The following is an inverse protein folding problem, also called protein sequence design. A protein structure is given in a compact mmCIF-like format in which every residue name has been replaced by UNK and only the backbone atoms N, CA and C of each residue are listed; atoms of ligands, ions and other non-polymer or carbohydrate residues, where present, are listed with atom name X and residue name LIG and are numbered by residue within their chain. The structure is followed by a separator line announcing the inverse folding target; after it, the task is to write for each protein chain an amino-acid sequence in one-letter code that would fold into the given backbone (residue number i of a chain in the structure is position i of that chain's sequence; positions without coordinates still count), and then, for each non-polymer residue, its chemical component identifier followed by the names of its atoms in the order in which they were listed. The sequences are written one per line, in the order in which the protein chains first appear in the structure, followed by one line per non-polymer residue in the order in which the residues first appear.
data_IF_943285117684
#
_entry.id   IF_943285117684
#
_cell.length_a   1.000
_cell.length_b   1.000
_cell.length_c   1.000
_cell.angle_alpha   90.00
_cell.angle_beta   90.00
_cell.angle_gamma   90.00
#
_symmetry.space_group_name_H-M   'P 1'
#
loop_
_entity.id
_entity.type
_entity.pdbx_description
1 polymer ?
#
# COMPACT_ATOMS: atom_id res chain seq x y z
N UNK A 1 -11.90 -18.66 -10.32
CA UNK A 1 -10.92 -19.11 -11.52
C UNK A 1 -11.46 -19.98 -11.78
N UNK A 2 -11.44 -20.23 -12.95
CA UNK A 2 -11.62 -21.55 -14.04
C UNK A 2 -10.63 -22.23 -14.15
N UNK A 3 -10.84 -23.63 -14.70
CA UNK A 3 -9.83 -24.53 -14.83
C UNK A 3 -8.31 -23.96 -16.21
N UNK A 4 -9.00 -22.97 -17.02
CA UNK A 4 -8.60 -22.14 -17.89
C UNK A 4 -7.73 -21.09 -17.64
N UNK A 5 -7.45 -21.00 -16.11
CA UNK A 5 -7.14 -19.88 -15.37
C UNK A 5 -8.02 -18.69 -16.11
N UNK A 6 -9.23 -18.44 -16.07
CA UNK A 6 -9.89 -17.36 -16.54
C UNK A 6 -10.44 -16.40 -15.50
N UNK A 7 -10.23 -15.53 -15.17
CA UNK A 7 -10.99 -14.55 -13.65
C UNK A 7 -12.11 -14.07 -14.55
N UNK A 8 -12.77 -14.18 -13.12
CA UNK A 8 -14.93 -13.78 -13.30
C UNK A 8 -15.02 -12.55 -12.24
N UNK A 9 -15.40 -11.75 -12.40
CA UNK A 9 -16.00 -10.71 -11.49
C UNK A 9 -17.45 -10.82 -11.41
N UNK A 10 -18.01 -11.20 -9.97
CA UNK A 10 -19.54 -11.41 -9.69
C UNK A 10 -19.76 -11.28 -9.00
N UNK A 11 -21.70 -11.02 -9.29
CA UNK A 11 -22.07 -10.15 -7.52
C UNK A 11 -21.93 -11.74 -6.57
N UNK A 12 -21.74 -11.39 -5.19
CA UNK A 12 -21.80 -12.28 -4.58
C UNK A 12 -22.43 -13.27 -4.31
N UNK A 13 -24.08 -13.21 -4.92
CA UNK A 13 -25.25 -13.75 -4.98
C UNK A 13 -25.49 -14.76 -6.31
N UNK A 14 -24.05 -14.33 -7.07
CA UNK A 14 -24.03 -15.73 -8.17
C UNK A 14 -23.47 -16.58 -8.20
N UNK A 15 -24.33 -17.90 -8.56
CA UNK A 15 -23.98 -18.98 -7.95
C UNK A 15 -23.51 -20.08 -9.18
N UNK A 16 -23.73 -19.76 -10.52
CA UNK A 16 -23.13 -20.20 -11.77
C UNK A 16 -22.01 -19.08 -12.75
N UNK A 17 -21.47 -19.37 -13.18
CA UNK A 17 -20.81 -18.30 -14.41
C UNK A 17 -21.50 -18.25 -14.90
N UNK A 18 -22.65 -18.23 -15.76
CA UNK A 18 -23.58 -17.41 -16.61
C UNK A 18 -23.96 -16.29 -16.50
N UNK A 19 -23.80 -15.86 -15.18
CA UNK A 19 -24.21 -14.25 -14.62
C UNK A 19 -22.81 -13.77 -14.40
N UNK A 20 -21.31 -14.23 -14.43
CA UNK A 20 -20.47 -13.22 -14.26
C UNK A 20 -19.85 -13.54 -15.35
N UNK A 21 -18.93 -12.35 -15.35
CA UNK A 21 -17.78 -11.45 -16.58
C UNK A 21 -17.04 -11.84 -16.15
N UNK A 22 -16.57 -12.61 -17.43
CA UNK A 22 -15.30 -13.01 -17.36
C UNK A 22 -13.76 -11.84 -17.64
N UNK A 23 -12.68 -11.96 -17.14
CA UNK A 23 -11.90 -10.95 -17.61
C UNK A 23 -11.08 -11.61 -19.00
N UNK A 24 -10.92 -12.61 -19.52
CA UNK A 24 -10.89 -12.36 -21.25
C UNK A 24 -12.32 -11.18 -22.01
N UNK A 25 -13.28 -11.82 -21.53
CA UNK A 25 -14.33 -11.14 -21.90
C UNK A 25 -14.14 -9.29 -21.83
N UNK A 26 -13.70 -9.09 -20.74
CA UNK A 26 -13.71 -7.67 -20.55
C UNK A 26 -12.28 -7.17 -21.55
N UNK A 27 -11.26 -8.36 -21.45
CA UNK A 27 -10.22 -7.75 -22.15
C UNK A 27 -10.46 -7.73 -24.24
N UNK A 28 -11.33 -9.03 -24.26
CA UNK A 28 -11.53 -8.51 -25.51
C UNK A 28 -12.47 -7.53 -25.82
N UNK A 29 -13.64 -7.31 -25.71
CA UNK A 29 -14.66 -5.95 -25.46
C UNK A 29 -13.75 -4.52 -25.46
N UNK A 30 -12.67 -4.50 -24.50
CA UNK A 30 -11.97 -3.62 -24.76
C UNK A 30 -11.53 -3.34 -25.77
N UNK A 31 -10.42 -4.29 -26.65
CA UNK A 31 -10.12 -4.14 -27.34
C UNK A 31 -10.78 -3.84 -28.88
N UNK A 32 -12.12 -4.40 -28.69
CA UNK A 32 -12.70 -3.88 -29.92
C UNK A 32 -14.04 -2.47 -29.86
N UNK A 33 -14.14 -2.16 -28.24
CA UNK A 33 -14.86 -1.23 -28.00
C UNK A 33 -14.57 0.10 -27.38
N UNK A 34 -13.42 0.23 -27.04
CA UNK A 34 -12.67 1.20 -25.88
C UNK A 34 -11.74 1.95 -27.19
N UNK A 35 -12.46 3.14 -27.25
CA UNK A 35 -12.06 4.36 -28.08
C UNK A 35 -11.10 5.72 -27.12
N UNK A 36 -10.59 5.45 -26.02
CA UNK A 36 -9.95 6.40 -24.83
C UNK A 36 -7.95 5.11 -25.40
N UNK A 37 -7.23 6.13 -25.18
CA UNK A 37 -5.95 5.81 -24.86
C UNK A 37 -5.52 4.85 -23.91
N UNK A 38 -6.22 5.33 -22.93
CA UNK A 38 -5.57 4.06 -21.79
C UNK A 38 -6.53 3.70 -20.91
N UNK A 39 -6.49 2.64 -20.08
CA UNK A 39 -8.06 2.28 -19.24
C UNK A 39 -6.98 1.82 -18.00
N UNK A 40 -7.30 2.03 -16.95
CA UNK A 40 -7.02 1.80 -15.23
C UNK A 40 -7.92 0.68 -15.14
N UNK A 41 -7.72 -0.31 -14.20
CA UNK A 41 -8.30 -1.11 -13.79
C UNK A 41 -8.16 -1.34 -12.32
N UNK A 42 -9.44 -1.54 -10.94
CA UNK A 42 -8.89 -1.74 -10.04
C UNK A 42 -10.31 -2.38 -9.63
N UNK A 43 -9.87 -3.15 -8.80
CA UNK A 43 -10.37 -4.15 -8.16
C UNK A 43 -10.54 -4.95 -6.30
N UNK A 44 -11.21 -5.15 -5.77
CA UNK A 44 -10.60 -5.55 -4.91
C UNK A 44 -11.62 -6.81 -4.44
N UNK A 45 -11.75 -7.82 -4.60
CA UNK A 45 -12.35 -9.33 -4.74
C UNK A 45 -11.22 -10.57 -5.11
N UNK A 46 -11.63 -11.45 -4.18
CA UNK A 46 -10.94 -12.66 -5.01
C UNK A 46 -10.13 -12.62 -6.34
N UNK A 47 -9.11 -13.43 -6.66
CA UNK A 47 -8.73 -13.62 -7.93
C UNK A 47 -8.52 -11.77 -8.71
N UNK A 48 -8.84 -10.89 -7.73
CA UNK A 48 -8.85 -9.97 -8.61
C UNK A 48 -7.47 -9.22 -10.17
N UNK A 49 -6.21 -10.03 -9.23
CA UNK A 49 -5.24 -9.57 -10.30
C UNK A 49 -5.27 -10.48 -12.08
N UNK A 50 -6.34 -11.24 -12.31
CA UNK A 50 -6.61 -12.21 -12.82
C UNK A 50 -6.47 -11.21 -14.36
N UNK A 51 -7.50 -10.06 -14.35
CA UNK A 51 -7.78 -9.12 -15.49
C UNK A 51 -5.74 -8.87 -15.90
N UNK A 52 -5.14 -8.70 -15.38
CA UNK A 52 -3.86 -8.35 -15.90
C UNK A 52 -3.31 -9.46 -16.90
N UNK A 53 -3.51 -11.17 -16.38
CA UNK A 53 -3.51 -11.85 -17.61
C UNK A 53 -3.98 -11.62 -18.84
N UNK A 54 -5.57 -11.57 -18.90
CA UNK A 54 -6.85 -11.21 -19.88
C UNK A 54 -5.77 -9.84 -20.53
N UNK A 55 -5.55 -9.00 -19.94
CA UNK A 55 -4.86 -7.95 -20.96
C UNK A 55 -3.46 -7.53 -21.23
N UNK A 56 -2.53 -8.61 -20.64
CA UNK A 56 -1.29 -9.03 -21.21
C UNK A 56 -0.94 -9.72 -22.54
N UNK A 57 -2.69 -10.59 -22.92
CA UNK A 57 -2.39 -11.16 -24.27
C UNK A 57 -3.16 -10.31 -25.39
N UNK A 58 -3.48 -8.64 -25.15
CA UNK A 58 -4.02 -8.13 -25.99
C UNK A 58 -2.89 -7.39 -26.68
N UNK A 59 -3.38 -7.13 -28.20
CA UNK A 59 -2.62 -5.98 -28.69
C UNK A 59 -2.56 -4.40 -27.95
N UNK A 60 -1.29 -3.86 -28.43
CA UNK A 60 -1.01 -2.94 -27.62
C UNK A 60 -1.83 -1.93 -28.46
N UNK A 61 -3.01 -1.54 -28.79
CA UNK A 61 -4.39 -0.69 -29.17
C UNK A 61 -4.54 0.30 -28.25
N UNK A 62 -4.15 -0.12 -26.53
CA UNK A 62 -4.57 0.84 -26.24
C UNK A 62 -3.29 0.67 -24.42
N UNK A 63 -2.79 1.89 -23.78
CA UNK A 63 -2.18 1.38 -22.36
C UNK A 63 -3.19 0.90 -21.46
N UNK A 64 -2.47 -0.01 -20.33
CA UNK A 64 -3.44 0.13 -19.18
C UNK A 64 -2.49 -0.24 -18.06
N UNK A 65 -3.36 -0.09 -16.86
CA UNK A 65 -2.59 -0.11 -15.86
C UNK A 65 -3.57 -1.15 -14.43
N UNK A 66 -2.97 -1.54 -13.56
CA UNK A 66 -4.09 -2.03 -12.87
C UNK A 66 -3.61 -2.07 -11.14
N UNK A 67 -4.37 -1.54 -10.75
CA UNK A 67 -3.96 -2.18 -8.81
C UNK A 67 -5.15 -3.05 -8.08
N UNK A 68 -4.70 -3.91 -8.15
CA UNK A 68 -5.94 -5.11 -7.34
C UNK A 68 -5.48 -5.73 -5.89
N UNK A 69 -6.36 -5.83 -5.05
CA UNK A 69 -6.32 -6.13 -3.96
C UNK A 69 -5.23 -7.49 -4.34
N UNK A 70 -5.69 -8.26 -4.47
CA UNK A 70 -4.67 -9.83 -4.80
C UNK A 70 -4.39 -10.22 -5.95
N UNK A 71 -3.01 -10.81 -6.14
CA UNK A 71 -2.99 -11.54 -7.77
C UNK A 71 -3.86 -12.43 -8.02
N UNK A 72 -3.62 -13.09 -9.42
CA UNK A 72 -4.89 -13.78 -9.75
C UNK A 72 -5.12 -15.04 -9.46
N UNK A 73 -4.05 -16.00 -8.19
CA UNK A 73 -4.32 -17.17 -7.14
C UNK A 73 -4.50 -16.71 -6.13
N UNK A 74 -4.95 -15.55 -5.60
CA UNK A 74 -5.36 -15.69 -4.15
C UNK A 74 -6.62 -15.20 -3.96
N UNK A 75 -7.03 -15.21 -2.62
CA UNK A 75 -8.69 -14.82 -2.15
C UNK A 75 -8.23 -13.65 -1.55
N UNK A 76 -9.03 -12.50 -1.23
CA UNK A 76 -9.18 -11.29 -0.96
C UNK A 76 -9.35 -11.17 0.74
N UNK A 77 -9.11 -10.42 1.61
CA UNK A 77 -9.72 -10.22 2.91
C UNK A 77 -11.48 -9.84 3.04
N UNK A 78 -11.67 -9.83 4.21
CA UNK A 78 -12.80 -8.14 4.58
C UNK A 78 -12.35 -7.37 4.59
N UNK A 79 -11.18 -7.01 4.73
CA UNK A 79 -10.23 -5.78 5.16
C UNK A 79 -10.23 -4.58 4.26
N UNK A 80 -10.56 -3.03 4.53
CA UNK A 80 -10.96 -2.46 3.51
C UNK A 80 -9.42 -1.79 3.38
N UNK A 81 -8.44 -2.76 3.12
CA UNK A 81 -7.07 -1.99 3.06
C UNK A 81 -6.80 -1.67 1.37
N UNK A 82 -7.49 -2.56 0.47
CA UNK A 82 -7.57 -1.93 -0.77
C UNK A 82 -7.74 -0.53 -0.95
N UNK A 83 -9.13 -0.76 -1.06
CA UNK A 83 -10.28 0.37 -0.78
C UNK A 83 -8.99 1.95 -0.05
N UNK A 84 -9.20 1.78 0.80
CA UNK A 84 -7.79 2.72 1.66
C UNK A 84 -7.66 3.25 0.83
N UNK A 85 -6.24 2.38 0.58
CA UNK A 85 -4.89 2.58 0.15
C UNK A 85 -6.20 3.14 -1.70
N UNK A 86 -6.41 3.03 -2.25
CA UNK A 86 -7.00 3.65 -3.13
C UNK A 86 -7.52 5.18 -3.06
N UNK A 87 -8.37 5.36 -1.75
CA UNK A 87 -9.01 6.50 -1.43
C UNK A 87 -8.04 7.65 -1.18
N UNK A 88 -6.80 6.99 -0.23
CA UNK A 88 -5.64 8.12 0.40
C UNK A 88 -5.07 8.14 -0.72
N UNK A 89 -5.21 7.23 -2.41
CA UNK A 89 -4.23 7.87 -3.49
C UNK A 89 -5.16 8.94 -4.13
N UNK A 90 -6.09 8.94 -4.22
CA UNK A 90 -7.11 9.73 -4.46
C UNK A 90 -7.27 11.25 -4.08
N UNK A 91 -7.19 11.49 -2.42
CA UNK A 91 -7.17 12.22 -2.06
C UNK A 91 -6.01 13.13 -1.66
N UNK A 92 -5.16 12.84 -2.18
CA UNK A 92 -3.90 13.43 -2.44
C UNK A 92 -2.78 12.97 -0.93
N UNK A 93 -3.11 11.97 -0.21
CA UNK A 93 -2.41 12.00 1.10
C UNK A 93 -0.81 11.82 0.64
N UNK A 94 0.26 12.55 1.53
CA UNK A 94 1.23 12.60 1.47
C UNK A 94 1.99 10.93 1.18
N UNK A 95 1.98 10.51 2.50
CA UNK A 95 2.16 9.03 2.80
C UNK A 95 1.92 8.23 0.94
N UNK A 96 1.32 8.84 -0.17
CA UNK A 96 0.80 7.40 -0.99
C UNK A 96 2.37 7.76 -1.88
N UNK A 97 2.62 9.48 -2.62
CA UNK A 97 3.49 9.66 -2.95
C UNK A 97 4.56 8.79 -2.59
N UNK A 98 5.44 8.17 -3.17
CA UNK A 98 6.61 7.13 -2.78
C UNK A 98 7.76 7.84 -3.40
N UNK A 99 7.65 8.71 -4.26
CA UNK A 99 8.79 9.42 -5.07
C UNK A 99 9.71 10.84 -4.12
N UNK A 100 8.28 11.61 -3.40
CA UNK A 100 7.80 12.82 -3.22
C UNK A 100 8.04 14.00 -4.42
N UNK A 101 7.67 13.98 -5.08
CA UNK A 101 7.31 14.83 -6.40
C UNK A 101 6.60 15.22 -6.10
N UNK A 102 5.38 15.50 -5.53
CA UNK A 102 4.45 16.13 -4.87
C UNK A 102 3.55 16.11 -5.94
N UNK A 103 3.47 15.05 -6.41
CA UNK A 103 2.24 13.92 -7.35
C UNK A 103 2.55 12.78 -7.01
N UNK A 104 1.15 12.16 -6.91
CA UNK A 104 0.69 10.93 -7.25
C UNK A 104 0.66 10.33 -7.89
N UNK A 105 1.72 9.49 -8.34
CA UNK A 105 1.48 9.25 -9.94
C UNK A 105 0.43 7.70 -9.73
N UNK A 106 0.10 6.74 -10.82
CA UNK A 106 -0.22 5.56 -10.95
C UNK A 106 0.57 4.50 -10.42
N UNK A 107 2.33 5.07 -10.24
CA UNK A 107 3.00 3.58 -9.96
C UNK A 107 3.09 3.57 -8.30
N UNK A 108 2.57 5.11 -8.03
CA UNK A 108 3.12 5.55 -6.73
C UNK A 108 1.80 4.76 -5.58
N UNK A 109 0.61 4.59 -6.21
CA UNK A 109 -0.31 3.89 -5.56
C UNK A 109 -0.16 2.59 -6.03
N UNK A 110 0.37 1.96 -7.31
CA UNK A 110 0.94 0.61 -6.93
C UNK A 110 1.72 0.40 -5.71
N UNK A 111 2.82 0.90 -6.00
CA UNK A 111 3.50 0.67 -4.78
C UNK A 111 3.10 0.96 -3.17
N UNK A 112 2.38 1.59 -3.13
CA UNK A 112 1.44 1.69 -1.97
C UNK A 112 0.58 0.77 -1.60
N UNK A 113 -0.02 0.12 -2.62
CA UNK A 113 -1.06 -0.55 -2.62
C UNK A 113 -0.61 -2.18 -2.07
N UNK A 114 0.83 -2.48 -3.09
CA UNK A 114 1.81 -3.50 -2.84
C UNK A 114 2.01 -3.98 -0.89
N UNK A 115 2.24 -2.46 -0.66
CA UNK A 115 3.05 -2.48 0.89
C UNK A 115 1.96 -2.76 1.64
N UNK A 116 0.01 -2.18 1.67
CA UNK A 116 -0.42 -2.12 2.72
C UNK A 116 -1.36 -3.06 2.89
N UNK A 117 -1.14 -3.81 1.19
CA UNK A 117 -1.97 -5.46 1.37
C UNK A 117 -0.71 -6.64 2.08
N UNK A 118 0.30 -6.61 2.04
CA UNK A 118 1.21 -7.29 2.49
C UNK A 118 1.51 -6.57 3.95
N UNK A 119 1.51 -5.64 4.31
CA UNK A 119 1.23 -5.64 5.97
C UNK A 119 0.27 -5.72 6.64
N UNK A 120 -1.05 -5.43 6.31
CA UNK A 120 -2.10 -5.62 6.39
C UNK A 120 -2.91 -6.70 6.49
N UNK A 121 -3.15 -6.92 5.53
CA UNK A 121 -3.57 -8.53 4.99
C UNK A 121 -2.94 -9.53 4.77
N UNK A 122 -1.56 -9.32 4.69
CA UNK A 122 -0.39 -10.18 4.49
C UNK A 122 -0.48 -10.59 3.03
N UNK A 123 -1.45 -10.24 2.17
CA UNK A 123 -1.04 -10.72 0.89
C UNK A 123 -0.67 -9.93 -0.17
N UNK A 124 -0.69 -10.37 -1.37
CA UNK A 124 0.17 -10.00 -2.67
C UNK A 124 -0.48 -9.28 -3.31
N UNK A 125 -0.58 -8.17 -3.65
CA UNK A 125 -1.40 -7.70 -4.17
C UNK A 125 -1.49 -7.79 -5.77
N UNK A 126 -2.20 -7.31 -6.81
CA UNK A 126 -2.21 -8.01 -8.01
C UNK A 126 -1.94 -6.05 -8.77
N UNK A 127 -0.44 -5.79 -9.17
CA UNK A 127 0.09 -4.35 -9.94
C UNK A 127 0.43 -4.36 -10.73
N UNK A 128 0.28 -4.35 -11.98
CA UNK A 128 0.52 -3.92 -13.02
C UNK A 128 0.46 -3.06 -14.34
N UNK A 129 0.91 -2.87 -15.20
CA UNK A 129 0.66 -1.94 -16.57
C UNK A 129 1.18 -2.49 -17.22
N UNK A 130 0.93 -2.28 -18.88
CA UNK A 130 1.19 -2.99 -20.12
C UNK A 130 0.96 -2.03 -21.70
N UNK A 131 1.46 -2.23 -22.46
CA UNK A 131 1.51 -1.50 -23.66
C UNK A 131 2.39 -0.13 -23.53
N UNK A 132 3.50 -0.08 -22.83
CA UNK A 132 4.06 1.29 -22.90
C UNK A 132 3.45 2.27 -21.64
N UNK A 133 2.70 1.59 -20.95
CA UNK A 133 2.18 2.76 -19.58
C UNK A 133 3.21 3.35 -18.93
N UNK A 134 3.12 4.69 -18.60
CA UNK A 134 3.84 5.22 -18.49
C UNK A 134 3.19 6.19 -17.21
N UNK A 135 3.97 7.28 -16.11
CA UNK A 135 3.43 7.30 -14.85
C UNK A 135 3.38 9.15 -15.36
N UNK A 136 4.83 9.29 -16.59
CA UNK A 136 4.66 10.64 -16.79
C UNK A 136 3.17 11.38 -17.92
N UNK A 137 2.69 9.97 -18.25
CA UNK A 137 1.21 10.82 -18.00
C UNK A 137 -0.18 10.66 -17.44
N UNK A 138 0.03 9.77 -16.16
CA UNK A 138 -0.94 9.38 -15.46
C UNK A 138 -0.51 9.84 -14.23
N UNK A 139 -1.23 11.32 -13.80
CA UNK A 139 -0.94 11.57 -12.17
C UNK A 139 -2.67 11.54 -11.66
N UNK A 140 -2.65 10.60 -10.59
CA UNK A 140 -3.94 10.86 -9.58
C UNK A 140 -4.97 11.68 -8.95
N UNK A 141 -3.23 12.45 -8.50
CA UNK A 141 -3.70 13.27 -7.28
C UNK A 141 -2.37 14.27 -7.29
N UNK A 142 -2.70 15.74 -7.24
CA UNK A 142 -1.43 16.09 -6.52
C UNK A 142 -1.44 15.86 -5.04
N UNK A 143 -0.16 15.98 -4.06
CA UNK A 143 -0.06 15.93 -2.70
C UNK A 143 -0.95 16.89 -2.11
N UNK A 144 -2.01 16.90 -1.20
CA UNK A 144 -3.00 18.20 -0.84
C UNK A 144 -2.18 18.58 0.46
N UNK A 145 -1.76 17.80 1.42
CA UNK A 145 -0.33 18.69 2.66
C UNK A 145 0.67 18.14 2.61
N UNK A 146 2.00 19.16 1.54
CA UNK A 146 3.32 18.80 2.12
C UNK A 146 3.81 18.36 3.39
N UNK A 147 3.03 18.79 4.12
CA UNK A 147 3.64 18.65 5.99
C UNK A 147 3.03 17.38 6.89
N UNK A 148 1.58 16.36 5.48
CA UNK A 148 0.55 15.36 6.33
C UNK A 148 2.05 14.42 6.71
N UNK A 149 1.75 13.92 8.55
CA UNK A 149 2.33 13.24 9.07
C UNK A 149 1.89 11.61 8.33
N UNK A 150 3.11 10.85 8.15
CA UNK A 150 2.98 9.69 7.87
C UNK A 150 2.95 8.30 8.50
N UNK A 151 1.10 7.87 8.56
CA UNK A 151 0.76 7.34 9.37
C UNK A 151 1.75 5.92 9.43
N UNK A 152 2.43 5.58 11.25
CA UNK A 152 3.09 4.30 11.27
C UNK A 152 2.20 3.42 11.78
N UNK A 153 2.03 2.48 11.02
CA UNK A 153 1.54 0.65 11.49
C UNK A 153 2.28 0.42 12.43
N UNK A 154 1.07 -0.08 13.52
CA UNK A 154 1.40 -0.71 14.70
C UNK A 154 0.26 -1.87 15.25
N UNK A 155 0.20 -2.24 16.11
CA UNK A 155 -0.79 -3.50 17.13
C UNK A 155 -0.47 -2.50 17.85
N UNK A 156 -1.92 -2.57 18.45
CA UNK A 156 -2.61 -1.91 19.42
C UNK A 156 -4.11 -3.39 20.21
N UNK A 157 -3.82 -3.21 21.68
CA UNK A 157 -4.25 -3.88 22.79
C UNK A 157 -5.40 -4.19 22.73
N UNK A 158 -6.44 -4.76 22.38
CA UNK A 158 -7.86 -4.39 22.73
C UNK A 158 -8.41 -5.81 22.89
N UNK A 159 -9.88 -5.81 23.68
CA UNK A 159 -10.08 -7.12 23.80
C UNK A 159 -9.26 -8.60 24.39
N UNK A 160 -8.28 -8.15 24.97
CA UNK A 160 -7.34 -9.26 25.48
C UNK A 160 -6.81 -9.51 24.03
N UNK A 161 -6.61 -9.25 22.94
CA UNK A 161 -6.32 -9.55 21.38
C UNK A 161 -5.48 -8.05 20.73
N UNK A 162 -4.69 -8.45 19.86
CA UNK A 162 -3.88 -7.61 19.25
C UNK A 162 -3.77 -6.80 18.08
N UNK A 163 -4.58 -5.77 17.76
CA UNK A 163 -5.08 -5.39 16.60
C UNK A 163 -4.36 -4.13 15.63
N UNK A 164 -4.14 -4.75 14.29
CA UNK A 164 -3.52 -3.50 13.55
C UNK A 164 -4.05 -2.37 13.51
N UNK A 165 -3.07 -0.98 13.34
CA UNK A 165 -3.43 0.31 13.50
C UNK A 165 -2.34 1.24 13.17
N UNK A 166 -2.74 2.47 12.75
CA UNK A 166 -2.17 3.71 12.58
C UNK A 166 -1.62 4.38 13.29
N UNK A 167 -0.88 5.03 13.82
CA UNK A 167 -0.04 5.56 15.38
C UNK A 167 -0.61 6.83 14.14
N UNK A 168 -1.36 8.23 14.70
CA UNK A 168 -1.15 9.42 14.14
C UNK A 168 -0.79 10.44 14.83
N UNK A 169 -0.48 10.23 15.96
CA UNK A 169 -0.14 11.36 17.29
C UNK A 169 0.18 10.56 18.10
N UNK A 170 1.55 10.99 18.78
CA UNK A 170 1.70 10.91 19.99
C UNK A 170 1.86 12.04 21.25
N UNK A 171 1.24 11.54 22.77
CA UNK A 171 1.08 12.72 23.63
C UNK A 171 1.10 12.47 25.00
N UNK A 172 1.77 12.39 25.92
CA UNK A 172 1.95 11.85 27.24
C UNK A 172 1.97 10.66 27.21
N UNK A 173 3.00 9.56 26.64
CA UNK A 173 2.65 8.35 26.95
C UNK A 173 1.94 7.56 26.18
N UNK A 174 0.76 8.30 25.24
CA UNK A 174 -0.12 7.40 24.46
C UNK A 174 0.23 8.15 23.20
N UNK A 175 -0.74 6.99 22.23
CA UNK A 175 -0.72 7.14 20.82
C UNK A 175 -1.95 7.39 20.29
N UNK A 176 -2.72 8.15 19.81
CA UNK A 176 -3.53 8.25 19.30
C UNK A 176 -3.66 7.74 17.62
N UNK A 177 -4.67 6.73 17.76
CA UNK A 177 -3.93 5.22 16.48
C UNK A 177 -5.66 5.65 15.99
N UNK A 178 -5.53 5.34 14.59
CA UNK A 178 -7.01 4.93 13.70
C UNK A 178 -6.87 3.45 13.15
N UNK A 179 -7.68 2.92 13.67
CA UNK A 179 -7.76 1.31 13.58
C UNK A 179 -7.91 1.25 11.99
N UNK A 180 -7.34 -0.32 11.09
CA UNK A 180 -7.57 -0.42 9.96
C UNK A 180 -8.80 -1.70 9.58
N UNK A 181 -9.57 -1.56 10.46
CA UNK A 181 -10.58 -3.12 10.59
C UNK A 181 -11.94 -2.06 10.20
N UNK A 182 -12.41 -2.81 9.15
CA UNK A 182 -13.67 -2.15 8.21
C UNK A 182 -14.39 -1.65 10.00
N UNK A 183 -15.07 -0.64 9.23
CA UNK A 183 -15.99 0.24 10.33
C UNK A 183 -15.73 1.21 11.39
N UNK A 184 -14.11 0.66 11.70
CA UNK A 184 -13.23 1.37 12.64
C UNK A 184 -12.34 2.22 12.05
N UNK A 185 -12.27 2.46 10.68
CA UNK A 185 -11.25 2.81 10.07
C UNK A 185 -11.68 4.69 9.79
N UNK A 186 -12.19 5.14 10.36
CA UNK A 186 -12.94 6.42 10.43
C UNK A 186 -12.19 7.37 11.13
N UNK A 187 -11.98 8.69 11.05
CA UNK A 187 -11.73 9.48 12.17
C UNK A 187 -12.36 9.90 13.24
N UNK A 188 -13.59 8.98 13.21
CA UNK A 188 -14.80 9.06 14.57
C UNK A 188 -14.50 8.07 15.73
N UNK A 189 -13.51 6.97 14.79
CA UNK A 189 -13.50 5.87 15.82
C UNK A 189 -11.59 5.93 16.15
N UNK A 190 -11.07 7.21 16.05
CA UNK A 190 -9.69 7.36 16.52
C UNK A 190 -9.47 7.61 18.02
N UNK A 191 -8.33 6.66 18.36
CA UNK A 191 -8.67 6.53 20.49
C UNK A 191 -6.93 6.67 21.07
N UNK A 192 -7.33 6.94 21.80
CA UNK A 192 -6.07 7.13 22.20
C UNK A 192 -5.53 5.65 23.69
N UNK A 193 -4.63 5.32 22.89
CA UNK A 193 -3.74 4.03 24.03
C UNK A 193 -2.63 4.34 24.14
N UNK A 194 -2.30 3.47 25.73
CA UNK A 194 -0.90 4.05 26.13
C UNK A 194 -0.34 3.54 25.48
N UNK A 195 1.28 3.60 25.83
CA UNK A 195 2.51 2.90 24.93
C UNK A 195 2.37 1.16 24.88
N UNK A 196 1.83 0.98 26.41
CA UNK A 196 2.02 -0.33 27.55
C UNK A 196 0.72 -0.98 26.30
N UNK A 197 0.01 -1.05 25.50
CA UNK A 197 -1.32 -1.46 24.61
C UNK A 197 -0.96 -0.84 23.55
N UNK A 198 0.26 -0.16 22.77
CA UNK A 198 0.99 -0.09 21.88
C UNK A 198 2.32 -1.30 21.83
N UNK A 199 2.36 -1.76 20.16
CA UNK A 199 3.48 -2.67 19.97
C UNK A 199 3.95 -2.50 18.39
N UNK A 200 5.38 -2.29 18.20
CA UNK A 200 5.59 -2.98 16.90
C UNK A 200 5.18 -3.51 16.19
N UNK A 201 4.94 -3.75 14.72
CA UNK A 201 4.35 -4.74 14.03
C UNK A 201 5.12 -6.14 14.03
N UNK A 202 6.34 -5.20 14.52
CA UNK A 202 7.44 -7.00 14.86
C UNK A 202 7.19 -7.62 16.41
N UNK A 203 6.52 -7.29 17.04
CA UNK A 203 6.19 -7.60 18.42
C UNK A 203 7.01 -6.77 19.20
N UNK A 204 7.70 -5.97 19.23
CA UNK A 204 8.49 -5.51 19.82
C UNK A 204 8.03 -4.00 20.61
N UNK A 205 8.05 -4.09 21.85
CA UNK A 205 7.77 -2.39 22.40
C UNK A 205 7.31 -1.19 21.70
N UNK A 206 6.48 -0.27 22.28
CA UNK A 206 6.36 0.54 21.09
C UNK A 206 7.78 1.95 21.74
N UNK A 207 8.25 2.32 20.71
CA UNK A 207 9.48 3.03 21.25
C UNK A 207 8.99 4.78 21.32
N UNK A 208 7.06 5.13 21.32
CA UNK A 208 6.91 6.26 21.59
C UNK A 208 7.08 7.34 20.49
N UNK A 209 7.48 7.34 19.34
CA UNK A 209 7.30 7.64 17.92
C UNK A 209 6.23 7.84 17.48
N UNK A 210 5.91 8.72 17.12
CA UNK A 210 4.54 9.31 16.26
C UNK A 210 4.72 9.51 14.94
N UNK A 211 3.33 9.04 13.92
CA UNK A 211 3.83 9.15 12.67
C UNK A 211 4.86 10.25 12.06
N UNK A 212 5.75 10.03 10.58
CA UNK A 212 6.93 10.45 10.58
C UNK A 212 6.43 11.59 10.18
N UNK A 213 6.68 13.35 10.14
CA UNK A 213 6.05 14.59 9.50
C UNK A 213 7.24 15.05 8.74
N UNK A 214 8.01 14.66 8.56
CA UNK A 214 9.11 14.98 7.33
C UNK A 214 9.91 13.67 6.70
N UNK A 215 9.19 13.40 5.04
CA UNK A 215 10.05 12.79 4.00
C UNK A 215 10.87 13.10 3.44
N UNK A 216 11.06 14.63 3.25
CA UNK A 216 11.11 15.44 1.92
C UNK A 216 12.97 15.50 2.32
N UNK A 217 13.53 15.19 2.94
CA UNK A 217 14.95 15.21 2.55
C UNK A 217 15.75 14.33 2.99
N UNK A 218 15.44 12.80 3.01
CA UNK A 218 16.59 11.74 2.94
C UNK A 218 16.28 10.39 1.13
N UNK A 219 17.23 10.87 0.92
CA UNK A 219 17.74 10.21 -0.89
C UNK A 219 18.94 9.50 -0.24
N UNK A 220 19.02 8.36 -1.64
CA UNK A 220 20.21 7.34 -1.37
C UNK A 220 21.23 8.35 -1.45
N UNK A 221 22.36 7.95 -0.20
CA UNK A 221 23.47 8.36 0.18
C UNK A 221 23.42 9.33 1.26
N UNK A 222 22.06 10.00 2.08
CA UNK A 222 21.82 10.46 2.76
C UNK A 222 22.56 9.51 3.89
N UNK A 223 22.83 10.34 5.41
CA UNK A 223 23.03 9.25 6.35
C UNK A 223 21.81 9.83 7.49
N UNK A 224 21.26 8.61 7.78
CA UNK A 224 20.31 8.86 8.78
C UNK A 224 20.71 8.16 10.44
N UNK A 225 19.61 8.92 11.32
CA UNK A 225 19.36 7.64 12.40
C UNK A 225 18.29 6.91 12.12
N UNK A 226 18.68 5.62 12.77
CA UNK A 226 17.70 4.28 12.23
C UNK A 226 17.44 3.98 13.54
N UNK A 227 15.90 3.79 13.78
CA UNK A 227 15.38 3.07 15.23
C UNK A 227 15.65 1.46 14.86
N UNK A 228 16.74 0.57 16.12
CA UNK A 228 16.67 -0.64 16.07
C UNK A 228 17.08 -1.11 17.72
N UNK A 229 15.88 -1.73 18.19
CA UNK A 229 15.49 -1.98 19.23
C UNK A 229 15.60 -1.49 20.53
N UNK A 230 14.94 -0.11 20.19
CA UNK A 230 14.74 1.18 21.30
C UNK A 230 16.09 2.09 20.97
N UNK A 231 16.80 1.96 20.73
CA UNK A 231 18.26 3.09 20.11
C UNK A 231 17.92 3.30 19.04
N UNK A 232 18.42 4.63 18.34
CA UNK A 232 18.98 5.08 16.99
C UNK A 232 20.29 4.81 16.94
N UNK A 233 20.66 3.74 15.68
CA UNK A 233 22.09 3.99 14.66
C UNK A 233 22.45 4.84 13.70
N UNK A 234 23.51 5.26 13.60
CA UNK A 234 23.57 6.10 12.41
C UNK A 234 23.23 4.69 11.21
N UNK A 235 23.34 5.71 9.74
CA UNK A 235 22.63 4.47 8.90
C UNK A 235 23.19 5.40 7.05
N UNK A 236 23.63 4.68 6.53
CA UNK A 236 23.37 5.29 5.35
C UNK A 236 22.46 4.61 4.27
N UNK A 237 22.15 5.42 3.21
CA UNK A 237 20.88 4.46 2.93
C UNK A 237 21.51 4.48 1.57
N UNK A 238 21.29 3.11 0.92
CA UNK A 238 21.28 2.34 0.21
C UNK A 238 20.63 2.32 -1.20
N UNK A 239 19.44 2.24 -0.77
CA UNK A 239 18.43 1.86 -1.77
C UNK A 239 16.96 2.75 -1.23
N UNK A 240 16.15 3.29 -2.07
CA UNK A 240 14.96 4.02 -1.98
C UNK A 240 14.14 3.07 -2.84
N UNK A 241 12.76 2.31 -2.52
CA UNK A 241 11.67 1.68 -3.28
C UNK A 241 10.28 1.31 -2.73
N UNK A 242 9.67 1.75 -3.39
CA UNK A 242 8.42 1.76 -2.42
C UNK A 242 8.15 2.83 -1.38
N UNK A 243 8.92 3.74 -0.84
CA UNK A 243 8.40 4.38 0.21
C UNK A 243 9.37 4.01 1.52
N UNK A 244 10.44 2.75 1.31
CA UNK A 244 10.95 2.21 2.22
C UNK A 244 12.26 2.61 1.89
N UNK A 245 13.62 2.22 2.55
CA UNK A 245 14.84 2.88 2.69
C UNK A 245 15.85 1.16 3.00
N UNK A 246 16.32 0.98 1.92
CA UNK A 246 17.34 0.04 2.18
C UNK A 246 18.49 0.91 3.05
N UNK A 247 18.74 0.35 4.18
CA UNK A 247 19.90 0.87 5.09
C UNK A 247 20.93 0.10 4.85
N UNK A 248 22.21 0.93 5.36
CA UNK A 248 23.16 0.17 5.93
C UNK A 248 23.80 0.91 7.59
N UNK A 249 24.08 0.07 8.12
CA UNK A 249 24.41 0.58 9.59
C UNK A 249 25.66 1.12 9.76
N UNK A 250 26.40 2.35 10.48
CA UNK A 250 27.45 3.14 10.28
C UNK A 250 28.35 1.85 11.03
N UNK A 251 29.54 1.87 10.52
CA UNK A 251 30.49 1.38 11.91
C UNK A 251 30.14 -0.45 11.72
N UNK A 252 28.92 -0.69 11.18
CA UNK A 252 28.29 -2.38 11.11
C UNK A 252 28.54 -3.20 10.15
N UNK A 253 28.66 -4.76 9.80
CA UNK A 253 28.96 -5.07 8.45
C UNK A 253 27.39 -5.51 7.99
N UNK A 254 27.60 -5.54 6.59
CA UNK A 254 26.57 -5.67 5.44
C UNK A 254 25.31 -6.96 5.71
N UNK A 255 25.48 -7.61 6.82
CA UNK A 255 24.42 -9.21 7.05
C UNK A 255 23.14 -8.01 8.31
N UNK A 256 23.82 -6.70 8.46
CA UNK A 256 22.58 -6.10 9.26
C UNK A 256 21.81 -4.90 8.34
N UNK A 257 22.49 -4.73 6.82
CA UNK A 257 21.28 -4.02 6.14
C UNK A 257 19.95 -4.92 5.91
N UNK A 258 19.19 -3.38 6.77
CA UNK A 258 17.84 -3.77 6.80
C UNK A 258 16.70 -2.58 5.31
N UNK A 259 15.65 -2.91 4.92
CA UNK A 259 14.88 -2.47 4.53
C UNK A 259 13.56 -2.16 6.07
N UNK A 260 13.90 -0.29 5.93
CA UNK A 260 13.55 0.27 6.75
C UNK A 260 12.57 0.95 6.32
N UNK A 261 10.97 1.58 7.03
CA UNK A 261 10.43 2.07 6.71
C UNK A 261 10.45 3.77 7.70
N UNK A 262 10.28 4.64 6.62
CA UNK A 262 10.33 5.94 7.23
C UNK A 262 10.02 6.35 9.00
N UNK A 263 9.39 5.44 9.21
CA UNK A 263 8.53 5.74 10.69
C UNK A 263 9.90 5.25 11.84
N UNK A 264 11.12 4.82 11.25
CA UNK A 264 12.02 4.29 12.15
C UNK A 264 13.58 5.20 11.73
N UNK A 265 13.05 5.94 11.06
CA UNK A 265 14.39 7.28 10.13
C UNK A 265 14.05 8.18 11.30
N UNK A 266 15.60 9.35 11.07
CA UNK A 266 15.32 10.54 11.43
C UNK A 266 16.63 11.12 10.90
#
# INVERSE_FOLDING_TARGET
MDDNKDGFYANYDVKTNDNAISTKKIASKLKNKFHGSTALFFADCCTSGSIGNALSKQPAAFTWGMATSVNPEGSSTGNWTFSQALLDALNGHKFVDTNFDGVISFSDLQKYVTLEMKRIDNQVAGTNSGNGFSDASYALAKVSDPNEPIPRLVEVKWGGRWWKAKVLETKDNQAKIRWVQIGYDTAGDDEWHPFSEVRETSGAPFNGMAAATTRNDFKVGDSVEVLWKGDFYKAKILKAESGRFYIHYIDDDDSWDEWVDLSRMK
#
